data_IF_775268824744
#
_entry.id   IF_775268824744
#
_cell.length_a   1.000
_cell.length_b   1.000
_cell.length_c   1.000
_cell.angle_alpha   90.00
_cell.angle_beta   90.00
_cell.angle_gamma   90.00
#
_symmetry.space_group_name_H-M   'P 1'
#
loop_
_entity.id
_entity.type
_entity.pdbx_description
1 polymer ?
#
# COMPACT_ATOMS: atom_id res chain seq x y z
N UNK A 1 -14.66 -26.39 -17.77
CA UNK A 1 -13.54 -25.36 -18.02
C UNK A 1 -12.03 -25.70 -17.51
N UNK A 2 -11.22 -24.71 -17.65
CA UNK A 2 -9.56 -24.82 -17.45
C UNK A 2 -9.38 -23.89 -16.53
N UNK A 3 -9.66 -24.55 -15.32
CA UNK A 3 -9.31 -23.59 -13.88
C UNK A 3 -7.86 -23.93 -13.04
N UNK A 4 -7.26 -22.75 -12.68
CA UNK A 4 -5.73 -22.92 -12.01
C UNK A 4 -6.19 -22.88 -10.78
N UNK A 5 -5.94 -23.29 -9.82
CA UNK A 5 -6.38 -23.32 -8.39
C UNK A 5 -4.99 -23.25 -7.64
N UNK A 6 -4.53 -22.47 -7.11
CA UNK A 6 -3.42 -22.27 -6.35
C UNK A 6 -3.42 -22.54 -4.72
N UNK A 7 -3.08 -23.87 -4.40
CA UNK A 7 -3.34 -23.85 -2.82
C UNK A 7 -1.59 -23.82 -2.57
N UNK A 8 -2.30 -24.31 -0.76
CA UNK A 8 -1.10 -24.40 0.06
C UNK A 8 0.07 -25.50 -0.43
N UNK A 9 -0.60 -26.50 -1.14
CA UNK A 9 0.15 -27.48 -1.72
C UNK A 9 0.64 -27.76 -3.48
N UNK A 10 0.36 -26.50 -3.95
CA UNK A 10 1.20 -26.13 -5.17
C UNK A 10 -0.08 -25.96 -6.29
N UNK A 11 -0.17 -25.52 -7.50
CA UNK A 11 -1.19 -25.69 -8.31
C UNK A 11 -1.74 -27.03 -8.72
N UNK A 12 -2.86 -26.40 -8.77
CA UNK A 12 -3.82 -27.81 -8.98
C UNK A 12 -4.40 -27.52 -10.24
N UNK A 13 -4.48 -28.24 -11.31
CA UNK A 13 -5.73 -28.23 -12.26
C UNK A 13 -6.79 -28.71 -12.70
N UNK A 14 -8.18 -28.55 -12.39
CA UNK A 14 -9.44 -28.68 -12.00
C UNK A 14 -10.28 -28.19 -13.37
N UNK A 15 -11.30 -28.65 -13.15
CA UNK A 15 -12.76 -27.98 -13.87
C UNK A 15 -12.64 -28.87 -14.93
N UNK A 16 -12.16 -30.13 -15.37
CA UNK A 16 -12.64 -30.78 -16.56
C UNK A 16 -13.73 -31.44 -16.68
N UNK A 17 -14.73 -31.31 -15.99
CA UNK A 17 -15.57 -31.58 -16.03
C UNK A 17 -16.79 -30.58 -15.82
N UNK A 18 -16.80 -29.55 -15.42
CA UNK A 18 -17.00 -28.36 -15.23
C UNK A 18 -17.69 -27.28 -16.08
N UNK A 19 -18.40 -26.46 -15.98
CA UNK A 19 -18.90 -25.53 -16.88
C UNK A 19 -19.34 -24.29 -16.53
N UNK A 20 -19.52 -23.34 -17.22
CA UNK A 20 -19.90 -22.01 -16.69
C UNK A 20 -21.25 -21.78 -15.69
N UNK A 21 -22.36 -22.60 -16.04
CA UNK A 21 -23.41 -22.84 -15.09
C UNK A 21 -23.80 -24.10 -13.83
N UNK A 22 -21.96 -24.37 -13.95
CA UNK A 22 -21.77 -25.86 -12.56
C UNK A 22 -21.72 -24.99 -11.25
N UNK A 23 -22.03 -25.99 -10.53
CA UNK A 23 -22.64 -25.35 -8.83
C UNK A 23 -20.84 -24.72 -8.07
N UNK A 24 -20.88 -23.56 -7.70
CA UNK A 24 -19.49 -23.36 -6.66
C UNK A 24 -19.22 -24.67 -5.75
N UNK A 25 -20.50 -25.63 -5.17
CA UNK A 25 -19.93 -26.76 -4.42
C UNK A 25 -19.21 -27.51 -5.43
N UNK A 26 -19.59 -27.86 -6.59
CA UNK A 26 -19.31 -29.13 -7.60
C UNK A 26 -17.34 -28.75 -7.95
N UNK A 27 -16.95 -27.47 -7.88
CA UNK A 27 -16.06 -27.30 -7.61
C UNK A 27 -15.15 -27.23 -6.73
N UNK A 28 -15.75 -27.04 -5.51
CA UNK A 28 -14.95 -27.24 -4.15
C UNK A 28 -14.55 -28.91 -3.75
N UNK A 29 -15.61 -29.60 -4.16
CA UNK A 29 -15.44 -30.54 -4.12
C UNK A 29 -14.58 -31.48 -5.38
N UNK A 30 -14.33 -30.79 -6.42
CA UNK A 30 -13.42 -31.51 -7.25
C UNK A 30 -11.59 -30.78 -6.73
N UNK A 31 -11.73 -29.27 -5.94
CA UNK A 31 -10.58 -29.26 -5.10
C UNK A 31 -10.56 -29.84 -3.60
N UNK A 32 -11.32 -30.22 -3.23
CA UNK A 32 -11.34 -31.30 -1.67
C UNK A 32 -10.37 -32.62 -2.11
N UNK A 33 -10.83 -33.24 -3.34
CA UNK A 33 -10.51 -34.32 -3.78
C UNK A 33 -8.91 -34.40 -4.13
N UNK A 34 -8.42 -32.91 -4.71
CA UNK A 34 -6.74 -32.70 -5.29
C UNK A 34 -6.22 -32.45 -4.28
N UNK A 35 -6.65 -31.55 -2.88
CA UNK A 35 -5.56 -30.57 -1.89
C UNK A 35 -6.06 -31.68 -0.44
N UNK A 36 -7.07 -31.97 -0.69
CA UNK A 36 -7.26 -32.59 1.14
C UNK A 36 -7.54 -31.17 1.80
N UNK A 37 -8.46 -30.41 1.39
CA UNK A 37 -8.82 -29.37 2.33
C UNK A 37 -10.57 -29.42 2.00
N UNK A 38 -11.21 -29.54 3.26
CA UNK A 38 -12.68 -30.12 3.51
C UNK A 38 -13.34 -28.53 2.60
N UNK A 39 -14.45 -29.06 1.85
CA UNK A 39 -15.10 -28.04 1.25
C UNK A 39 -15.70 -26.73 2.30
N UNK A 40 -15.60 -27.03 3.39
CA UNK A 40 -16.02 -26.02 4.77
C UNK A 40 -14.85 -25.12 4.98
N UNK A 41 -13.40 -25.88 5.02
CA UNK A 41 -12.13 -24.94 5.23
C UNK A 41 -11.85 -24.35 4.15
N UNK A 42 -12.42 -24.44 2.70
CA UNK A 42 -12.03 -23.96 1.50
C UNK A 42 -12.24 -22.35 1.47
N UNK A 43 -11.23 -21.44 1.73
CA UNK A 43 -11.58 -19.90 1.07
C UNK A 43 -10.91 -19.83 -0.44
N UNK A 44 -12.07 -19.51 -1.47
CA UNK A 44 -11.66 -19.59 -2.74
C UNK A 44 -11.85 -18.18 -3.15
N UNK A 45 -10.47 -17.66 -3.58
CA UNK A 45 -10.34 -15.89 -3.81
C UNK A 45 -9.90 -16.03 -5.75
N UNK A 46 -10.77 -14.72 -6.19
CA UNK A 46 -10.48 -14.79 -7.54
C UNK A 46 -10.18 -13.34 -7.70
N UNK A 47 -10.15 -12.86 -9.06
CA UNK A 47 -9.72 -11.53 -9.49
C UNK A 47 -7.89 -10.91 -9.23
N UNK A 48 -7.96 -9.87 -9.23
CA UNK A 48 -6.63 -8.97 -8.94
C UNK A 48 -7.06 -7.46 -8.08
N UNK A 49 -7.49 -7.55 -7.25
CA UNK A 49 -6.86 -7.94 -6.18
C UNK A 49 -7.86 -9.21 -5.85
N UNK A 50 -7.06 -10.38 -4.99
CA UNK A 50 -8.05 -11.72 -4.64
C UNK A 50 -8.97 -11.56 -3.75
N UNK A 51 -10.25 -11.35 -3.98
CA UNK A 51 -11.42 -11.23 -3.28
C UNK A 51 -12.09 -12.85 -3.07
N UNK A 52 -12.37 -12.92 -1.58
CA UNK A 52 -13.19 -14.06 -1.53
C UNK A 52 -14.52 -14.28 -2.03
N UNK A 53 -14.58 -15.26 -2.69
CA UNK A 53 -15.99 -16.11 -2.72
C UNK A 53 -17.06 -15.55 -1.71
N UNK A 54 -17.85 -14.97 -1.71
CA UNK A 54 -18.86 -14.86 -0.58
C UNK A 54 -20.16 -15.17 -0.80
N UNK A 55 -20.13 -15.59 -2.57
CA UNK A 55 -21.27 -16.63 -2.68
C UNK A 55 -21.63 -17.43 -1.94
N UNK A 56 -22.83 -18.02 -2.34
CA UNK A 56 -23.59 -19.50 -1.57
C UNK A 56 -22.80 -20.88 -2.69
N UNK A 57 -22.57 -21.53 -2.25
CA UNK A 57 -22.24 -23.20 -2.77
C UNK A 57 -23.57 -23.28 -3.49
N UNK A 58 -24.45 -22.68 -4.04
CA UNK A 58 -25.53 -23.20 -4.76
C UNK A 58 -25.54 -22.37 -5.59
N UNK A 59 -24.87 -20.92 -5.71
CA UNK A 59 -24.62 -20.28 -6.80
C UNK A 59 -23.91 -20.90 -8.20
N UNK A 60 -24.23 -20.49 -9.42
CA UNK A 60 -22.99 -20.79 -10.42
C UNK A 60 -21.74 -20.30 -10.84
N UNK A 61 -20.48 -20.74 -10.98
CA UNK A 61 -19.48 -20.46 -11.18
C UNK A 61 -19.62 -19.46 -11.91
N UNK A 62 -20.40 -18.97 -13.31
CA UNK A 62 -20.14 -17.82 -13.84
C UNK A 62 -20.76 -16.88 -12.63
N UNK A 63 -21.89 -17.02 -11.91
CA UNK A 63 -22.59 -16.17 -10.60
C UNK A 63 -21.65 -15.79 -9.75
N UNK A 64 -20.75 -16.75 -9.18
CA UNK A 64 -19.37 -16.53 -8.63
C UNK A 64 -18.01 -15.92 -9.00
N UNK A 65 -18.67 -14.92 -10.31
CA UNK A 65 -17.26 -14.69 -11.59
C UNK A 65 -16.13 -15.40 -11.73
N UNK A 66 -16.60 -16.78 -11.88
CA UNK A 66 -15.22 -18.04 -12.30
C UNK A 66 -15.43 -17.86 -13.95
N UNK A 67 -14.46 -17.79 -14.46
CA UNK A 67 -15.14 -18.08 -16.05
C UNK A 67 -13.58 -19.22 -16.34
N UNK A 68 -13.84 -19.70 -17.66
CA UNK A 68 -12.29 -20.85 -18.59
C UNK A 68 -11.60 -19.94 -18.35
N UNK A 69 -10.07 -20.48 -18.04
CA UNK A 69 -8.89 -20.05 -18.00
C UNK A 69 -8.72 -19.79 -16.21
N UNK A 70 -9.29 -19.34 -16.16
CA UNK A 70 -9.20 -18.41 -14.37
C UNK A 70 -8.57 -19.15 -13.49
N UNK A 71 -7.61 -18.13 -13.10
CA UNK A 71 -6.86 -18.58 -11.54
C UNK A 71 -7.60 -18.14 -10.24
N UNK A 72 -7.55 -19.03 -9.56
CA UNK A 72 -8.53 -18.85 -8.42
C UNK A 72 -7.03 -19.56 -7.08
N UNK A 73 -7.55 -18.70 -6.28
CA UNK A 73 -6.11 -18.68 -5.33
C UNK A 73 -7.03 -19.69 -3.85
N UNK A 74 -6.87 -20.44 -3.24
CA UNK A 74 -6.93 -21.17 -2.18
C UNK A 74 -6.57 -21.24 -0.88
N UNK A 75 -7.47 -21.01 -0.02
CA UNK A 75 -6.49 -20.88 1.47
C UNK A 75 -7.49 -21.84 2.46
N UNK A 76 -6.95 -22.14 3.41
CA UNK A 76 -7.67 -23.10 3.72
C UNK A 76 -7.71 -22.38 5.04
N UNK A 77 -9.22 -22.13 5.79
CA UNK A 77 -9.70 -21.09 7.18
C UNK A 77 -10.06 -22.40 7.96
N UNK A 78 -8.79 -23.01 8.76
CA UNK A 78 -8.89 -23.95 9.61
C UNK A 78 -9.70 -23.53 10.89
N UNK A 79 -11.66 -23.70 11.40
CA UNK A 79 -12.13 -22.57 11.91
C UNK A 79 -10.94 -23.33 13.32
N UNK A 80 -11.24 -22.39 14.29
CA UNK A 80 -10.72 -22.42 15.61
C UNK A 80 -11.82 -23.23 16.56
N UNK A 81 -12.04 -24.29 16.07
CA UNK A 81 -13.11 -25.59 17.12
C UNK A 81 -11.82 -26.25 17.87
N UNK A 82 -12.51 -26.45 18.62
CA UNK A 82 -12.37 -27.24 19.78
C UNK A 82 -11.16 -27.91 20.13
N UNK A 83 -10.73 -27.96 21.83
CA UNK A 83 -9.81 -28.81 22.43
C UNK A 83 -10.77 -30.20 21.97
N UNK A 84 -9.67 -31.45 21.66
CA UNK A 84 -9.76 -32.97 22.06
C UNK A 84 -8.14 -33.10 21.87
N UNK A 85 -8.61 -33.86 23.37
CA UNK A 85 -7.43 -34.03 24.17
C UNK A 85 -6.07 -34.79 23.38
N UNK A 86 -4.79 -34.77 24.23
CA UNK A 86 -4.07 -35.80 24.02
C UNK A 86 -3.05 -35.62 25.38
N UNK A 87 -3.00 -37.09 25.55
CA UNK A 87 -2.69 -37.28 27.31
C UNK A 87 -1.43 -36.82 28.00
N UNK A 88 -1.83 -36.13 29.36
CA UNK A 88 -0.82 -35.63 30.14
C UNK A 88 0.14 -36.73 30.68
N UNK A 89 1.74 -36.47 30.03
CA UNK A 89 2.95 -37.19 31.14
C UNK A 89 3.20 -36.35 32.23
N UNK A 90 2.78 -36.28 33.06
CA UNK A 90 3.08 -34.89 34.23
C UNK A 90 4.83 -35.72 34.67
N UNK A 91 5.79 -34.99 34.53
CA UNK A 91 6.89 -35.25 35.80
C UNK A 91 7.33 -33.82 36.03
N UNK A 92 7.18 -33.80 37.07
CA UNK A 92 7.49 -32.64 37.68
C UNK A 92 9.26 -32.85 38.27
N UNK A 93 10.18 -31.08 37.87
CA UNK A 93 10.89 -31.23 38.90
C UNK A 93 11.45 -29.61 39.21
N UNK A 94 11.43 -29.42 40.57
CA UNK A 94 11.60 -28.19 41.23
C UNK A 94 12.61 -27.16 41.18
N UNK A 95 12.58 -25.77 41.04
CA UNK A 95 13.06 -24.63 40.80
C UNK A 95 14.90 -25.30 41.87
N UNK A 96 15.34 -23.99 41.44
CA UNK A 96 16.73 -23.54 42.30
C UNK A 96 17.10 -22.26 41.97
N UNK A 97 17.29 -21.44 43.10
CA UNK A 97 17.99 -20.44 42.47
C UNK A 97 19.14 -20.35 43.63
N UNK A 98 19.86 -18.81 42.46
CA UNK A 98 21.10 -18.04 42.60
C UNK A 98 21.37 -17.16 41.66
N UNK A 99 21.06 -15.84 42.03
CA UNK A 99 22.00 -14.47 42.25
C UNK A 99 23.84 -14.37 41.91
N UNK A 100 24.22 -14.34 41.63
CA UNK A 100 24.77 -12.80 42.44
C UNK A 100 25.52 -11.59 41.20
N UNK A 101 25.42 -10.42 41.62
CA UNK A 101 26.36 -9.58 42.04
C UNK A 101 26.53 -8.93 40.55
N UNK A 102 26.11 -7.57 40.46
CA UNK A 102 26.68 -6.18 40.67
C UNK A 102 28.32 -5.93 39.61
N UNK A 103 28.68 -5.29 39.06
CA UNK A 103 30.02 -3.74 38.64
C UNK A 103 29.12 -2.71 38.09
N UNK A 104 29.51 -1.59 38.71
CA UNK A 104 29.21 -0.31 38.12
C UNK A 104 31.07 -0.34 38.23
N UNK A 105 31.34 1.65 37.89
CA UNK A 105 30.80 2.43 36.56
C UNK A 105 32.01 2.69 35.95
N UNK A 106 32.01 3.24 35.00
CA UNK A 106 32.80 4.69 33.91
C UNK A 106 34.39 4.79 34.15
N UNK A 107 34.83 5.48 33.14
CA UNK A 107 35.08 6.86 33.72
C UNK A 107 35.43 7.64 31.95
N UNK A 108 34.98 8.98 31.76
CA UNK A 108 35.59 10.18 30.92
C UNK A 108 36.38 10.13 30.15
N UNK A 109 36.17 11.24 29.08
CA UNK A 109 37.39 12.16 28.69
C UNK A 109 37.53 12.23 27.39
N UNK A 110 37.60 13.26 26.45
CA UNK A 110 37.59 14.54 26.75
C UNK A 110 37.44 15.23 24.86
N UNK A 111 36.78 16.27 24.67
CA UNK A 111 36.79 16.91 23.51
C UNK A 111 38.02 18.14 22.96
N UNK A 112 38.92 18.33 21.92
CA UNK A 112 38.51 19.75 22.14
C UNK A 112 37.68 20.70 21.01
N UNK A 113 37.68 21.89 21.12
CA UNK A 113 37.15 23.08 20.45
C UNK A 113 37.52 23.53 18.97
N UNK A 114 36.90 24.12 18.14
CA UNK A 114 36.30 25.49 17.76
C UNK A 114 37.52 26.65 17.02
N UNK A 115 37.05 27.14 16.19
CA UNK A 115 37.74 28.40 15.84
C UNK A 115 36.73 28.82 14.49
N UNK A 116 36.26 30.41 15.09
CA UNK A 116 35.49 31.15 14.03
C UNK A 116 36.23 31.93 13.10
N UNK A 117 35.59 32.48 11.89
CA UNK A 117 35.88 33.76 11.37
C UNK A 117 34.35 34.18 10.72
N UNK A 118 34.44 35.51 10.35
CA UNK A 118 33.18 36.18 10.69
C UNK A 118 33.39 36.49 8.88
N UNK A 119 31.79 37.25 8.49
CA UNK A 119 31.34 38.25 8.15
C UNK A 119 31.82 38.31 6.29
N UNK A 120 30.61 38.05 4.84
CA UNK A 120 29.90 38.86 5.03
C UNK A 120 29.32 39.23 4.42
N UNK A 121 27.81 40.02 4.19
CA UNK A 121 26.45 40.00 3.42
C UNK A 121 27.02 40.25 1.45
N UNK A 122 25.64 39.47 0.98
CA UNK A 122 25.55 40.19 -0.32
C UNK A 122 24.17 39.46 -0.54
N UNK A 123 23.11 40.28 -0.85
CA UNK A 123 21.68 40.02 -1.37
C UNK A 123 21.72 40.03 -3.03
N UNK A 124 20.37 39.00 -3.44
CA UNK A 124 19.77 38.99 -4.29
C UNK A 124 19.44 37.77 -4.84
N UNK A 125 18.06 37.35 -4.87
CA UNK A 125 17.06 36.84 -5.94
C UNK A 125 17.20 35.73 -6.65
N UNK A 126 16.15 34.82 -5.80
CA UNK A 126 15.09 34.12 -6.92
C UNK A 126 15.45 33.37 -7.91
N UNK A 127 15.73 32.30 -8.13
CA UNK A 127 15.11 31.47 -9.04
C UNK A 127 14.86 29.92 -8.96
N UNK A 128 14.15 29.47 -7.95
CA UNK A 128 14.12 28.00 -8.23
C UNK A 128 13.72 26.89 -9.54
N UNK A 129 14.62 26.35 -9.82
CA UNK A 129 14.45 25.35 -10.76
C UNK A 129 15.89 24.05 -10.30
N UNK A 130 15.78 23.32 -9.54
CA UNK A 130 16.74 22.14 -9.83
C UNK A 130 15.54 20.92 -8.95
N UNK A 131 15.40 20.67 -9.44
CA UNK A 131 14.64 19.03 -9.53
C UNK A 131 15.63 18.26 -10.37
N UNK A 132 16.93 18.06 -9.57
CA UNK A 132 17.59 17.11 -10.17
C UNK A 132 18.65 16.30 -9.46
N UNK A 133 17.64 15.66 -8.25
CA UNK A 133 17.99 14.15 -7.58
C UNK A 133 16.66 13.86 -7.23
N UNK A 134 16.23 12.75 -7.46
CA UNK A 134 16.65 11.18 -7.23
C UNK A 134 15.41 9.99 -7.84
N UNK A 135 16.11 10.58 -9.25
CA UNK A 135 15.14 9.47 -10.20
C UNK A 135 15.67 8.13 -10.07
N UNK A 136 16.64 8.13 -9.97
CA UNK A 136 17.57 6.49 -9.26
C UNK A 136 17.16 5.43 -8.52
N UNK A 137 16.62 6.09 -7.76
CA UNK A 137 15.96 5.21 -6.11
C UNK A 137 14.78 4.82 -7.08
N UNK A 138 13.58 6.08 -7.60
CA UNK A 138 12.07 5.59 -8.18
C UNK A 138 13.07 4.35 -8.94
N UNK A 139 13.37 4.22 -9.99
CA UNK A 139 13.20 2.78 -10.17
C UNK A 139 14.05 2.11 -9.77
N UNK A 140 14.47 1.44 -8.76
CA UNK A 140 15.09 0.79 -8.10
C UNK A 140 13.86 0.15 -7.09
N UNK A 141 12.58 1.10 -6.64
CA UNK A 141 11.91 0.94 -6.48
C UNK A 141 11.04 -0.24 -7.10
N UNK A 142 10.63 0.53 -8.14
CA UNK A 142 9.66 -0.37 -9.34
C UNK A 142 10.43 -1.99 -9.72
N UNK A 143 11.94 -2.14 -9.65
CA UNK A 143 12.46 -3.17 -9.16
C UNK A 143 12.27 -4.31 -8.74
N UNK A 144 11.50 -3.61 -7.11
CA UNK A 144 10.41 -4.29 -6.02
C UNK A 144 8.96 -4.70 -5.99
N UNK A 145 8.44 -3.56 -6.92
CA UNK A 145 7.04 -3.05 -7.14
C UNK A 145 6.35 -4.46 -8.36
N UNK A 146 7.46 -4.79 -8.82
CA UNK A 146 6.88 -5.41 -10.92
C UNK A 146 5.88 -6.18 -10.20
N UNK A 147 4.28 -5.64 -10.17
CA UNK A 147 3.54 -6.14 -11.03
C UNK A 147 2.07 -5.27 -11.05
N UNK A 148 2.01 -4.10 -12.13
CA UNK A 148 0.90 -3.30 -12.18
C UNK A 148 0.66 -3.25 -13.26
N UNK A 149 -0.23 -4.13 -14.14
CA UNK A 149 -0.21 -3.51 -15.69
C UNK A 149 -1.73 -3.32 -15.27
N UNK A 150 -2.49 -2.22 -15.76
CA UNK A 150 -3.67 -1.77 -16.27
C UNK A 150 -3.68 -2.02 -17.88
N UNK A 151 -5.48 -2.62 -18.17
CA UNK A 151 -5.92 -2.58 -18.98
C UNK A 151 -7.51 -1.41 -19.06
N UNK A 152 -7.34 -0.60 -20.11
CA UNK A 152 -8.20 -0.09 -20.44
C UNK A 152 -9.24 -0.65 -21.45
N UNK A 153 -10.58 -0.60 -21.49
CA UNK A 153 -11.22 -0.62 -22.32
C UNK A 153 -12.25 -0.16 -22.63
N UNK A 154 -12.63 1.16 -23.65
CA UNK A 154 -14.19 1.78 -23.89
C UNK A 154 -15.43 0.61 -24.46
N UNK A 155 -16.03 0.95 -24.40
CA UNK A 155 -17.55 0.17 -25.05
C UNK A 155 -18.61 1.36 -25.34
N UNK A 156 -18.92 1.23 -26.25
CA UNK A 156 -20.59 1.93 -26.59
C UNK A 156 -21.57 0.98 -26.87
N UNK A 157 -22.88 0.62 -25.62
CA UNK A 157 -23.84 1.16 -26.89
C UNK A 157 -25.00 0.86 -25.78
N UNK A 158 -26.43 1.94 -26.63
CA UNK A 158 -27.42 1.96 -26.35
C UNK A 158 -28.33 0.80 -25.43
N UNK A 159 -29.31 1.07 -24.61
CA UNK A 159 -30.28 1.24 -24.44
C UNK A 159 -31.21 1.06 -23.23
N UNK A 160 -31.55 2.19 -22.78
CA UNK A 160 -33.20 2.19 -21.67
C UNK A 160 -33.26 1.25 -21.13
N UNK A 161 -33.92 1.07 -19.85
CA UNK A 161 -35.40 1.52 -19.48
C UNK A 161 -34.70 2.10 -18.04
N UNK A 162 -35.43 3.28 -17.07
CA UNK A 162 -35.31 3.98 -16.55
C UNK A 162 -35.64 3.42 -14.96
N UNK A 163 -34.43 3.74 -14.16
CA UNK A 163 -34.47 3.94 -12.71
C UNK A 163 -33.46 5.09 -12.50
N UNK A 164 -34.07 6.30 -12.28
CA UNK A 164 -33.62 7.56 -12.10
C UNK A 164 -32.89 7.86 -11.01
N UNK A 165 -31.51 7.92 -9.93
CA UNK A 165 -31.00 8.33 -9.52
C UNK A 165 -29.35 7.72 -8.75
N UNK A 166 -28.60 8.36 -10.04
CA UNK A 166 -27.11 8.10 -9.13
C UNK A 166 -26.56 8.63 -8.17
N UNK A 167 -26.37 8.25 -7.25
CA UNK A 167 -24.95 9.13 -6.28
C UNK A 167 -23.46 8.88 -6.09
N UNK A 168 -24.00 9.72 -7.79
CA UNK A 168 -22.52 10.19 -8.15
C UNK A 168 -22.74 11.61 -7.16
N UNK A 169 -21.55 11.91 -6.18
CA UNK A 169 -21.52 13.05 -5.27
C UNK A 169 -20.80 14.00 -6.60
N UNK A 170 -21.54 14.90 -6.69
CA UNK A 170 -21.46 16.02 -7.78
C UNK A 170 -19.93 17.08 -7.52
N UNK A 171 -18.86 16.47 -8.54
CA UNK A 171 -17.58 17.61 -8.44
C UNK A 171 -18.05 19.11 -7.91
N UNK A 172 -19.58 19.53 -8.37
CA UNK A 172 -19.88 20.74 -8.02
C UNK A 172 -20.47 20.74 -6.29
N UNK A 173 -19.77 20.13 -5.83
CA UNK A 173 -20.19 20.65 -4.39
C UNK A 173 -18.80 20.42 -3.38
N UNK A 174 -18.38 20.87 -4.49
CA UNK A 174 -16.68 20.76 -3.47
C UNK A 174 -15.82 21.92 -4.16
N UNK A 175 -15.87 23.17 -3.83
CA UNK A 175 -15.04 24.43 -4.60
C UNK A 175 -13.74 23.86 -4.11
N UNK A 176 -12.68 24.40 -5.49
CA UNK A 176 -11.34 24.40 -5.19
C UNK A 176 -10.87 25.74 -5.37
N UNK A 177 -9.64 25.68 -4.02
CA UNK A 177 -8.82 26.71 -3.49
C UNK A 177 -7.30 26.71 -3.86
N UNK A 178 -6.55 27.37 -3.88
CA UNK A 178 -4.96 27.22 -3.32
C UNK A 178 -4.58 26.58 -4.82
N UNK A 179 -4.59 26.77 -5.98
CA UNK A 179 -4.33 26.22 -7.28
C UNK A 179 -4.99 24.70 -7.21
N UNK A 180 -5.92 23.86 -6.85
CA UNK A 180 -6.35 23.03 -6.60
C UNK A 180 -5.52 22.04 -5.54
N UNK A 181 -4.73 22.38 -4.57
CA UNK A 181 -4.11 21.77 -3.75
C UNK A 181 -5.45 21.78 -2.58
N UNK A 182 -6.78 22.49 -2.49
CA UNK A 182 -7.60 22.58 -1.71
C UNK A 182 -8.85 22.35 -1.97
N UNK A 183 -9.79 22.04 -1.21
CA UNK A 183 -11.31 21.67 -1.51
C UNK A 183 -12.37 22.05 -0.17
N UNK A 184 -12.79 22.94 -0.36
CA UNK A 184 -14.15 23.36 0.57
C UNK A 184 -14.85 22.36 1.26
N UNK A 185 -15.28 22.08 2.49
CA UNK A 185 -16.02 21.01 2.35
C UNK A 185 -17.41 21.41 3.57
N UNK A 186 -18.44 20.82 3.90
CA UNK A 186 -19.38 21.81 5.12
C UNK A 186 -18.62 21.72 6.27
N UNK A 187 -17.82 21.18 6.75
CA UNK A 187 -16.86 20.93 8.20
C UNK A 187 -15.19 22.24 7.69
N UNK A 188 -15.31 22.84 6.52
CA UNK A 188 -13.74 23.32 6.37
C UNK A 188 -13.62 22.85 5.38
N UNK A 189 -11.79 23.22 5.26
CA UNK A 189 -11.17 23.23 3.45
C UNK A 189 -10.11 21.84 4.01
N UNK A 190 -10.52 20.95 2.92
CA UNK A 190 -9.90 19.39 3.30
C UNK A 190 -8.40 20.08 2.18
N UNK A 191 -6.85 20.26 2.54
CA UNK A 191 -5.98 20.45 2.05
C UNK A 191 -4.68 19.69 1.84
N UNK A 192 -3.84 19.63 0.98
CA UNK A 192 -3.04 18.84 1.05
C UNK A 192 -1.74 19.77 1.93
N UNK A 193 -1.17 18.84 2.71
CA UNK A 193 -0.10 18.98 3.21
C UNK A 193 1.07 18.58 2.75
N UNK A 194 2.47 19.25 2.17
CA UNK A 194 3.35 19.20 1.10
C UNK A 194 4.26 18.36 2.58
N UNK A 195 5.22 17.28 2.14
CA UNK A 195 5.84 16.52 2.56
C UNK A 195 7.05 16.59 1.90
N UNK A 196 8.53 16.84 2.78
CA UNK A 196 9.57 16.61 1.85
C UNK A 196 10.44 15.56 1.07
N UNK A 197 10.51 15.53 -0.15
CA UNK A 197 10.91 15.18 -1.22
C UNK A 197 12.26 13.89 -0.99
N UNK A 198 12.16 13.00 0.50
CA UNK A 198 13.57 12.76 1.20
C UNK A 198 13.60 11.13 0.99
N UNK A 199 12.98 10.54 -0.01
CA UNK A 199 12.92 9.46 0.12
C UNK A 199 11.71 8.15 1.15
N UNK A 200 11.67 9.03 2.05
CA UNK A 200 10.87 8.97 2.99
C UNK A 200 9.23 9.29 3.21
N UNK A 201 9.20 9.94 2.21
CA UNK A 201 7.43 10.45 1.76
C UNK A 201 6.50 9.93 2.35
N UNK A 202 6.26 8.57 2.32
CA UNK A 202 5.68 7.60 2.68
C UNK A 202 5.23 7.55 3.96
N UNK A 203 6.63 7.78 4.87
CA UNK A 203 6.15 7.48 6.12
C UNK A 203 6.49 8.35 6.72
N UNK A 204 7.20 9.63 6.37
CA UNK A 204 6.41 10.85 7.02
C UNK A 204 5.49 11.24 6.91
N UNK A 205 4.29 11.14 5.81
CA UNK A 205 2.88 10.90 5.58
C UNK A 205 2.49 10.13 6.29
N UNK A 206 2.63 9.04 6.22
CA UNK A 206 1.52 8.16 7.42
C UNK A 206 1.76 8.79 8.77
N UNK A 207 3.32 9.25 9.36
CA UNK A 207 3.34 9.77 10.74
C UNK A 207 2.44 10.93 10.83
N UNK A 208 2.33 12.07 10.01
CA UNK A 208 2.18 13.34 9.55
C UNK A 208 0.54 13.13 10.05
N UNK A 209 -0.18 12.24 9.11
CA UNK A 209 -1.90 11.89 8.83
C UNK A 209 -2.15 11.43 10.71
N UNK A 210 -1.54 10.49 11.70
CA UNK A 210 -1.25 8.88 12.52
C UNK A 210 -1.67 9.99 13.76
N UNK A 211 -0.95 11.37 13.30
CA UNK A 211 -0.18 12.12 14.57
C UNK A 211 0.52 11.81 15.92
N UNK A 212 1.66 10.57 15.22
CA UNK A 212 2.64 9.91 15.67
C UNK A 212 3.77 10.68 16.01
N UNK A 213 4.07 11.82 16.59
CA UNK A 213 4.96 12.84 15.77
C UNK A 213 6.43 12.01 17.32
N UNK A 214 6.04 10.86 17.85
CA UNK A 214 6.73 10.46 19.09
C UNK A 214 7.46 8.65 18.15
N UNK A 215 6.84 8.58 17.15
CA UNK A 215 7.65 7.26 16.54
C UNK A 215 8.40 8.02 15.16
N UNK A 216 9.99 7.92 15.07
CA UNK A 216 10.77 8.78 14.02
C UNK A 216 11.00 7.78 12.81
N UNK A 217 11.49 8.07 11.50
CA UNK A 217 11.26 7.32 10.22
C UNK A 217 12.09 5.79 10.87
N UNK A 218 13.49 5.70 11.31
CA UNK A 218 13.60 4.57 11.89
C UNK A 218 13.15 3.29 12.41
N UNK A 219 12.51 4.25 13.47
CA UNK A 219 11.21 3.00 13.91
C UNK A 219 10.04 2.32 12.96
N UNK A 220 9.56 3.28 12.17
CA UNK A 220 8.48 3.48 11.41
C UNK A 220 9.38 1.91 10.66
N UNK A 221 10.15 2.09 9.79
CA UNK A 221 10.89 1.11 9.01
C UNK A 221 10.88 -0.37 9.82
N UNK A 222 11.43 0.39 11.04
CA UNK A 222 11.44 -1.35 11.91
C UNK A 222 10.20 -1.87 12.47
N UNK A 223 9.33 -0.85 12.88
CA UNK A 223 7.93 -1.49 12.64
C UNK A 223 7.70 -2.37 11.36
N UNK A 224 7.82 -2.13 10.19
CA UNK A 224 7.51 -2.92 9.06
C UNK A 224 8.35 -3.73 9.22
N UNK A 225 9.56 -4.32 9.36
CA UNK A 225 10.51 -5.18 9.66
C UNK A 225 10.43 -6.61 10.44
N UNK A 226 9.61 -6.12 11.84
CA UNK A 226 9.53 -6.23 13.46
C UNK A 226 8.00 -7.06 13.15
N UNK A 227 6.54 -6.43 12.11
CA UNK A 227 5.59 -7.00 11.42
C UNK A 227 5.91 -8.49 10.41
N UNK A 228 6.96 -8.42 9.35
CA UNK A 228 7.00 -9.05 8.47
C UNK A 228 7.36 -10.57 9.49
N UNK A 229 8.72 -9.98 10.27
CA UNK A 229 9.43 -10.91 11.14
C UNK A 229 8.70 -12.09 11.81
N UNK A 230 7.46 -11.59 12.20
CA UNK A 230 6.08 -12.01 13.01
C UNK A 230 5.12 -12.58 12.35
N UNK A 231 5.15 -12.50 11.10
CA UNK A 231 4.22 -13.36 10.32
C UNK A 231 4.74 -13.58 9.09
N UNK A 232 5.52 -14.32 8.88
CA UNK A 232 6.14 -15.30 7.63
C UNK A 232 5.56 -15.74 7.09
N UNK A 233 4.38 -16.13 7.33
CA UNK A 233 3.38 -16.94 6.47
C UNK A 233 2.47 -16.12 5.05
N UNK A 234 2.36 -15.05 6.08
CA UNK A 234 1.56 -13.90 5.47
C UNK A 234 2.50 -13.06 4.65
N UNK A 235 3.62 -12.78 4.87
CA UNK A 235 4.62 -12.03 4.73
C UNK A 235 5.66 -13.06 3.80
N UNK A 236 5.46 -14.03 3.32
CA UNK A 236 6.61 -14.89 2.44
C UNK A 236 7.15 -14.10 1.29
N UNK A 237 7.99 -14.89 0.72
CA UNK A 237 8.68 -14.16 -0.32
C UNK A 237 7.85 -14.10 -1.59
N UNK A 238 6.88 -14.34 -2.51
CA UNK A 238 6.39 -14.27 -3.18
C UNK A 238 5.35 -12.79 -2.73
N UNK A 239 4.67 -12.46 -1.70
CA UNK A 239 3.99 -11.30 -1.18
C UNK A 239 5.21 -10.08 -1.20
N UNK A 240 6.61 -10.48 -0.67
CA UNK A 240 7.43 -9.58 -0.75
C UNK A 240 8.79 -9.05 -1.85
N UNK A 241 7.90 -9.99 -2.77
CA UNK A 241 8.66 -10.03 -4.04
C UNK A 241 10.48 -10.15 -4.09
N UNK A 242 10.99 -10.65 -2.98
CA UNK A 242 12.13 -11.02 -2.69
C UNK A 242 12.34 -12.39 -1.27
N UNK A 243 13.74 -12.54 -0.92
CA UNK A 243 13.73 -12.96 0.12
C UNK A 243 13.42 -12.48 1.36
N UNK A 244 12.94 -12.81 2.59
CA UNK A 244 12.07 -12.06 3.61
C UNK A 244 13.48 -10.96 4.20
N UNK A 245 14.63 -11.20 4.32
CA UNK A 245 15.92 -10.81 4.92
C UNK A 245 16.26 -9.95 3.86
N UNK A 246 16.15 -10.59 2.56
CA UNK A 246 16.70 -9.00 1.99
C UNK A 246 15.55 -7.55 1.98
N UNK A 247 14.25 -8.60 1.78
CA UNK A 247 13.30 -7.36 1.75
C UNK A 247 13.40 -6.56 3.42
N UNK A 248 14.07 -7.10 4.24
CA UNK A 248 14.03 -6.49 5.75
C UNK A 248 15.16 -4.96 5.59
N UNK A 249 16.14 -5.98 4.97
CA UNK A 249 17.69 -5.09 5.04
C UNK A 249 17.00 -3.70 4.15
N UNK A 250 16.58 -4.32 3.24
CA UNK A 250 16.19 -3.11 2.09
C UNK A 250 14.96 -2.08 3.00
N UNK A 251 13.20 -2.32 3.44
CA UNK A 251 12.55 -1.36 4.02
C UNK A 251 13.61 -0.47 4.86
N UNK A 252 14.56 -1.28 5.75
CA UNK A 252 15.31 -0.37 6.98
C UNK A 252 16.45 0.76 6.23
N UNK A 253 16.44 0.66 4.90
CA UNK A 253 17.20 1.94 4.44
C UNK A 253 16.75 3.02 4.37
N UNK A 254 17.12 4.52 4.91
CA UNK A 254 16.33 5.27 4.61
C UNK A 254 15.97 5.89 3.31
N UNK A 255 16.86 5.73 2.36
CA UNK A 255 16.46 6.01 1.12
C UNK A 255 15.63 4.68 0.26
N UNK A 256 15.14 3.54 0.80
CA UNK A 256 14.01 2.99 -0.11
C UNK A 256 12.84 3.69 0.13
N UNK A 257 12.02 3.31 -0.88
CA UNK A 257 10.71 3.57 -0.75
C UNK A 257 9.76 2.81 -0.21
N UNK A 258 8.88 2.86 0.60
CA UNK A 258 7.92 2.54 0.77
C UNK A 258 6.47 2.42 -0.19
N UNK A 259 5.66 1.31 -0.03
CA UNK A 259 4.28 1.51 -0.93
C UNK A 259 3.37 0.59 -0.64
N UNK A 260 2.88 0.20 -1.21
CA UNK A 260 1.01 -0.57 -0.58
C UNK A 260 1.57 -1.55 0.24
N UNK A 261 2.62 -2.03 0.50
CA UNK A 261 2.93 -3.04 1.56
C UNK A 261 2.97 -2.46 2.67
N UNK A 262 3.88 -1.20 3.20
CA UNK A 262 4.13 -0.50 4.15
C UNK A 262 2.94 0.26 4.83
N UNK A 263 1.65 0.47 4.11
CA UNK A 263 0.60 0.99 3.79
C UNK A 263 -0.21 0.01 4.90
N UNK A 264 -0.03 -1.25 3.74
CA UNK A 264 -0.89 -2.52 4.63
C UNK A 264 -0.67 -2.64 6.23
N UNK A 265 0.77 -2.82 6.12
CA UNK A 265 1.16 -3.28 7.96
C UNK A 265 0.69 -1.86 8.46
N UNK A 266 0.60 -0.82 8.13
CA UNK A 266 0.93 0.47 8.90
C UNK A 266 -0.80 0.73 9.33
N UNK A 267 -1.66 0.47 8.36
CA UNK A 267 -3.19 0.56 8.54
C UNK A 267 -3.50 -0.78 9.61
N UNK A 268 -3.20 -1.66 9.79
CA UNK A 268 -2.94 -2.88 10.57
C UNK A 268 -2.32 -2.06 11.92
N UNK A 269 -0.97 -1.69 12.17
CA UNK A 269 -0.43 -1.83 13.06
C UNK A 269 -1.01 -0.70 14.17
N UNK A 270 -1.45 0.64 13.12
CA UNK A 270 -2.19 1.70 13.85
C UNK A 270 -3.49 1.56 14.27
N UNK A 271 -4.29 0.89 13.74
CA UNK A 271 -6.02 0.14 13.39
C UNK A 271 -6.69 1.14 13.09
N UNK A 272 -6.32 2.03 11.82
CA UNK A 272 -6.98 2.89 11.26
C UNK A 272 -6.83 2.39 9.78
N UNK A 273 -7.84 3.08 9.00
CA UNK A 273 -8.37 2.91 7.54
C UNK A 273 -7.13 3.99 7.37
N UNK A 274 -6.43 3.76 6.00
CA UNK A 274 -5.73 4.58 5.32
C UNK A 274 -6.49 4.71 3.52
N UNK A 275 -7.01 5.79 3.33
CA UNK A 275 -7.29 6.24 2.27
C UNK A 275 -6.20 6.76 1.29
N UNK A 276 -5.81 6.23 0.35
CA UNK A 276 -4.52 6.62 -0.30
C UNK A 276 -5.21 6.63 -1.91
N UNK A 277 -5.14 8.01 -2.53
CA UNK A 277 -5.67 8.49 -3.26
C UNK A 277 -4.79 8.72 -4.68
N UNK A 278 -4.65 7.63 -5.42
CA UNK A 278 -3.50 8.43 -6.72
C UNK A 278 -4.33 9.20 -7.85
N UNK A 279 -3.43 9.95 -8.26
CA UNK A 279 -4.07 11.59 -8.73
C UNK A 279 -4.14 11.02 -10.37
N UNK A 280 -3.12 10.22 -11.21
CA UNK A 280 -3.43 9.55 -11.70
C UNK A 280 -4.56 9.46 -12.41
N UNK A 281 -5.01 8.22 -11.60
CA UNK A 281 -6.28 6.99 -12.22
C UNK A 281 -7.82 7.96 -11.32
N UNK A 282 -7.54 8.87 -10.48
CA UNK A 282 -8.49 9.16 -9.29
C UNK A 282 -9.20 8.21 -8.57
N UNK A 283 -8.53 6.99 -8.41
CA UNK A 283 -8.48 5.94 -7.66
C UNK A 283 -8.13 5.98 -6.07
N UNK A 284 -9.12 5.47 -5.23
CA UNK A 284 -8.68 5.48 -3.80
C UNK A 284 -8.53 4.70 -3.44
N UNK A 285 -6.99 3.62 -2.92
CA UNK A 285 -6.85 2.63 -2.13
C UNK A 285 -6.95 2.60 -1.26
N UNK A 286 -8.10 1.64 -0.06
CA UNK A 286 -8.18 1.87 1.00
C UNK A 286 -7.89 0.85 1.50
N UNK A 287 -6.90 0.65 2.59
CA UNK A 287 -5.86 0.14 3.68
C UNK A 287 -6.84 -0.15 4.81
N UNK A 288 -7.09 -1.47 5.26
CA UNK A 288 -7.96 -1.72 6.10
C UNK A 288 -9.13 -1.29 6.18
N UNK A 289 -9.93 -1.30 5.09
CA UNK A 289 -11.38 -0.92 5.12
C UNK A 289 -12.31 -1.77 5.54
N UNK A 290 -13.13 -1.34 6.20
CA UNK A 290 -13.97 -1.85 6.92
C UNK A 290 -13.60 -2.24 8.58
N UNK A 291 -12.49 -2.26 9.02
CA UNK A 291 -11.99 -3.01 10.00
C UNK A 291 -11.83 -2.01 11.03
N UNK A 292 -11.73 -0.60 10.81
CA UNK A 292 -11.23 -0.06 11.51
C UNK A 292 -12.57 1.79 11.94
N UNK A 293 -12.55 1.96 13.08
CA UNK A 293 -13.87 2.88 12.75
C UNK A 293 -13.05 4.37 12.61
N UNK A 294 -11.80 4.60 12.67
CA UNK A 294 -11.13 5.88 12.31
C UNK A 294 -10.53 5.92 10.63
N UNK A 295 -10.22 6.78 9.79
CA UNK A 295 -9.74 7.05 8.70
C UNK A 295 -8.55 8.14 8.33
N UNK A 296 -7.38 7.96 7.70
CA UNK A 296 -6.76 9.15 7.61
C UNK A 296 -6.44 8.90 5.90
N UNK A 297 -6.25 9.94 5.17
CA UNK A 297 -6.26 10.75 3.53
C UNK A 297 -4.29 10.74 3.30
N UNK A 298 -4.56 10.10 2.53
CA UNK A 298 -2.91 10.10 1.81
C UNK A 298 -3.42 10.35 0.03
N UNK A 299 -2.30 11.52 -0.43
CA UNK A 299 -2.21 11.59 -1.79
C UNK A 299 -1.34 11.07 -2.61
N UNK A 300 -1.13 10.70 -3.47
CA UNK A 300 -0.42 9.85 -4.52
C UNK A 300 -0.17 10.51 -5.62
N UNK A 301 1.29 11.25 -5.92
CA UNK A 301 1.47 11.65 -7.12
C UNK A 301 1.83 10.53 -8.42
N UNK A 302 1.88 9.53 -8.31
CA UNK A 302 3.27 8.63 -8.87
C UNK A 302 4.48 8.15 -8.46
N UNK A 303 5.07 9.22 -7.59
CA UNK A 303 6.62 8.89 -7.42
C UNK A 303 6.52 9.42 -5.53
N UNK A 304 5.42 10.47 -5.35
CA UNK A 304 5.42 10.56 -4.16
C UNK A 304 4.31 10.97 -3.09
N UNK A 305 4.53 10.64 -2.05
CA UNK A 305 3.31 10.63 -1.42
C UNK A 305 3.07 12.39 -0.53
N UNK A 306 1.89 12.61 -0.41
CA UNK A 306 1.54 13.81 0.86
C UNK A 306 0.19 12.96 1.60
N UNK A 307 0.78 14.43 2.67
CA UNK A 307 -0.39 13.86 3.78
C UNK A 307 -1.78 15.27 3.65
N UNK A 308 -2.98 14.66 3.74
CA UNK A 308 -4.61 15.35 3.56
C UNK A 308 -4.80 16.15 5.09
N UNK A 309 -5.34 16.89 5.32
CA UNK A 309 -5.42 17.58 6.37
C UNK A 309 -6.58 18.56 6.19
N UNK A 310 -7.89 18.11 6.97
CA UNK A 310 -9.18 19.33 7.02
C UNK A 310 -8.75 20.64 8.11
N UNK A 311 -8.98 21.57 7.47
CA UNK A 311 -8.76 22.76 8.57
C UNK A 311 -9.77 23.64 8.80
N UNK A 312 -10.03 24.31 9.43
CA UNK A 312 -11.22 25.35 9.40
C UNK A 312 -11.20 26.58 8.40
N UNK A 313 -10.33 27.06 7.95
CA UNK A 313 -9.90 27.74 6.71
C UNK A 313 -8.28 27.88 6.33
N UNK A 314 -7.87 28.20 5.20
CA UNK A 314 -6.91 28.06 4.41
C UNK A 314 -5.26 28.48 5.23
N UNK A 315 -5.68 29.81 5.96
CA UNK A 315 -4.17 29.99 6.53
C UNK A 315 -4.36 29.78 7.83
N UNK A 316 -5.32 29.04 8.92
CA UNK A 316 -5.29 28.15 9.90
C UNK A 316 -4.24 27.43 10.60
N UNK A 317 -3.74 28.10 11.28
CA UNK A 317 -1.86 27.35 12.02
C UNK A 317 -2.47 25.84 12.05
N UNK A 318 -1.41 25.02 12.26
CA UNK A 318 -1.19 23.63 12.02
C UNK A 318 -1.97 22.94 13.16
N UNK A 319 -2.09 23.14 14.55
CA UNK A 319 -2.66 22.92 15.75
C UNK A 319 -3.99 22.94 15.35
N UNK A 320 -4.59 23.60 14.34
CA UNK A 320 -6.24 23.32 13.94
C UNK A 320 -6.43 22.30 12.63
N UNK A 321 -5.09 21.82 12.48
CA UNK A 321 -5.54 20.47 11.61
C UNK A 321 -6.21 19.51 12.23
N UNK A 322 -6.86 18.65 11.54
CA UNK A 322 -7.29 17.59 11.45
C UNK A 322 -7.50 16.64 10.70
N UNK A 323 -6.87 15.29 10.91
CA UNK A 323 -6.16 14.15 9.92
C UNK A 323 -6.75 12.89 9.76
N UNK A 324 -7.52 12.74 11.42
CA UNK A 324 -8.02 11.81 11.67
C UNK A 324 -9.74 11.95 11.79
N UNK A 325 -10.22 10.78 11.08
CA UNK A 325 -11.59 11.18 10.35
C UNK A 325 -12.35 9.86 11.03
N UNK A 326 -13.58 9.99 11.12
CA UNK A 326 -14.70 8.86 11.21
C UNK A 326 -14.80 8.01 9.73
N UNK A 327 -14.80 6.70 9.94
CA UNK A 327 -14.41 5.93 9.01
C UNK A 327 -15.72 5.65 7.89
N UNK A 328 -16.93 6.32 8.38
CA UNK A 328 -18.45 6.74 7.47
C UNK A 328 -18.83 8.08 6.97
N UNK A 329 -17.20 9.04 7.52
CA UNK A 329 -17.47 10.21 7.01
C UNK A 329 -17.48 10.31 5.84
N UNK A 330 -18.88 9.62 4.54
CA UNK A 330 -18.61 9.58 2.99
C UNK A 330 -18.13 10.84 2.35
N UNK A 331 -18.42 11.87 3.38
CA UNK A 331 -18.67 13.87 2.31
C UNK A 331 -17.38 13.51 1.88
N UNK A 332 -16.09 12.95 2.90
CA UNK A 332 -14.57 13.28 3.16
C UNK A 332 -14.43 12.35 2.00
N UNK A 333 -14.58 11.12 1.67
CA UNK A 333 -14.21 10.77 0.23
C UNK A 333 -14.69 11.65 -0.73
N UNK A 334 -15.54 11.91 -0.83
CA UNK A 334 -16.02 12.84 -2.11
C UNK A 334 -15.12 14.26 -2.46
N UNK A 335 -14.91 14.81 -1.17
CA UNK A 335 -14.04 15.47 -1.24
C UNK A 335 -12.31 15.63 -1.18
N UNK A 336 -12.28 14.11 -1.07
CA UNK A 336 -10.86 13.99 -1.45
C UNK A 336 -10.81 13.15 -2.97
N UNK A 337 -12.04 12.78 -3.75
CA UNK A 337 -11.82 12.55 -4.97
C UNK A 337 -12.09 13.93 -5.75
N UNK A 338 -12.96 14.60 -5.17
CA UNK A 338 -13.05 16.35 -5.73
C UNK A 338 -11.18 16.91 -5.93
N UNK A 339 -10.64 16.29 -4.86
CA UNK A 339 -9.06 17.07 -4.57
C UNK A 339 -7.89 16.32 -5.82
N UNK A 340 -8.30 15.11 -5.61
CA UNK A 340 -7.49 14.40 -6.63
C UNK A 340 -8.04 14.86 -7.91
N UNK A 341 -9.43 15.30 -8.50
CA UNK A 341 -9.57 15.52 -9.54
C UNK A 341 -9.07 16.64 -10.31
N UNK A 342 -8.91 17.68 -9.21
CA UNK A 342 -8.71 18.76 -9.17
C UNK A 342 -6.75 18.51 -9.84
N UNK A 343 -6.60 18.06 -8.96
CA UNK A 343 -5.02 17.48 -9.09
C UNK A 343 -5.04 17.08 -10.77
N UNK A 344 -5.91 16.45 -10.70
CA UNK A 344 -5.41 15.80 -12.48
C UNK A 344 -5.89 16.23 -13.90
N UNK A 345 -6.60 17.57 -12.92
CA UNK A 345 -6.94 18.52 -14.21
C UNK A 345 -5.82 19.44 -14.51
N UNK A 346 -5.21 19.35 -13.61
CA UNK A 346 -4.00 20.17 -13.65
C UNK A 346 -2.62 19.93 -13.79
N UNK A 347 -2.60 18.08 -14.51
CA UNK A 347 -1.67 17.50 -14.43
C UNK A 347 -0.33 17.27 -13.70
N UNK A 348 -0.82 17.29 -11.90
CA UNK A 348 0.09 17.18 -10.93
C UNK A 348 -0.07 16.12 -10.49
N UNK A 349 0.34 15.08 -11.22
CA UNK A 349 0.93 14.28 -11.45
C UNK A 349 2.37 13.23 -12.07
N UNK A 350 2.99 12.61 -11.71
CA UNK A 350 4.00 11.60 -12.79
C UNK A 350 3.62 10.59 -13.52
N UNK A 351 3.69 10.63 -14.75
CA UNK A 351 3.30 9.68 -15.85
C UNK A 351 4.50 8.69 -15.80
N UNK A 352 4.41 7.56 -14.61
CA UNK A 352 5.02 6.34 -14.37
C UNK A 352 5.49 5.41 -15.86
N UNK A 353 3.87 5.32 -16.70
CA UNK A 353 3.80 4.56 -17.59
C UNK A 353 4.62 4.66 -19.27
N UNK A 354 4.83 6.63 -19.15
CA UNK A 354 5.29 7.22 -20.44
C UNK A 354 6.45 7.80 -20.28
N UNK A 355 7.12 7.96 -18.95
CA UNK A 355 8.66 9.13 -19.07
C UNK A 355 9.44 7.89 -19.39
N UNK A 356 10.50 8.83 -19.95
CA UNK A 356 11.52 8.99 -21.08
C UNK A 356 12.61 8.76 -19.73
N UNK A 357 13.14 7.71 -19.84
CA UNK A 357 14.62 7.20 -18.74
C UNK A 357 15.56 6.98 -19.61
N UNK A 358 16.73 6.98 -18.82
CA UNK A 358 18.05 6.83 -19.19
C UNK A 358 18.53 5.72 -18.13
N UNK A 359 19.35 4.63 -18.69
CA UNK A 359 20.15 4.05 -17.40
C UNK A 359 21.34 4.48 -17.64
N UNK A 360 21.54 5.29 -15.81
CA UNK A 360 22.99 6.06 -15.75
C UNK A 360 24.30 4.91 -15.81
N UNK A 361 24.17 3.77 -16.09
CA UNK A 361 25.24 2.88 -15.69
C UNK A 361 25.69 2.54 -17.13
N UNK A 362 24.36 2.16 -17.91
CA UNK A 362 24.69 1.35 -19.57
C UNK A 362 24.19 2.61 -20.42
N UNK A 363 23.65 3.40 -19.90
CA UNK A 363 23.12 4.51 -20.91
C UNK A 363 21.73 4.38 -21.96
N UNK A 364 21.61 2.78 -21.72
CA UNK A 364 20.16 2.72 -22.12
C UNK A 364 18.83 3.24 -22.44
N UNK A 365 18.36 3.61 -23.34
CA UNK A 365 17.13 4.30 -23.15
C UNK A 365 15.75 3.79 -22.66
N UNK A 366 14.90 3.94 -22.02
CA UNK A 366 13.94 2.78 -21.51
C UNK A 366 12.71 4.09 -21.57
N UNK A 367 11.23 3.20 -21.57
CA UNK A 367 10.41 4.48 -21.66
C UNK A 367 9.63 3.32 -20.67
N UNK A 368 8.71 4.32 -19.78
CA UNK A 368 8.26 3.69 -18.75
C UNK A 368 8.79 3.26 -17.93
N UNK A 369 8.42 2.47 -16.87
CA UNK A 369 8.22 1.71 -15.11
C UNK A 369 9.15 0.33 -15.77
N UNK A 370 8.03 -0.47 -17.06
CA UNK A 370 8.06 -1.36 -17.60
C UNK A 370 9.33 -1.59 -18.03
N UNK A 371 10.09 -1.11 -18.87
CA UNK A 371 11.01 -1.24 -19.64
C UNK A 371 11.88 -1.14 -18.32
N UNK A 372 11.85 -0.13 -17.75
CA UNK A 372 13.19 0.09 -16.28
C UNK A 372 13.24 -0.94 -15.67
N UNK A 373 12.03 -1.78 -15.04
CA UNK A 373 11.90 -3.02 -14.12
C UNK A 373 12.63 -3.96 -15.18
N UNK A 374 12.16 -4.10 -16.19
CA UNK A 374 13.19 -5.21 -17.34
C UNK A 374 14.27 -5.14 -17.29
N UNK A 375 14.63 -3.87 -17.73
CA UNK A 375 16.19 -3.72 -17.86
C UNK A 375 16.85 -3.81 -16.11
N UNK A 376 16.34 -3.80 -14.95
CA UNK A 376 16.98 -4.11 -14.22
C UNK A 376 16.79 -5.15 -13.49
N UNK A 377 15.83 -6.43 -14.04
CA UNK A 377 15.81 -7.47 -13.72
C UNK A 377 17.30 -8.27 -14.89
N UNK A 378 17.66 -7.78 -16.11
CA UNK A 378 18.32 -8.56 -16.61
C UNK A 378 19.68 -7.96 -16.55
N UNK A 379 19.85 -6.88 -16.06
CA UNK A 379 21.18 -6.37 -16.20
C UNK A 379 21.85 -6.15 -14.57
N UNK A 380 20.76 -5.74 -13.51
CA UNK A 380 21.22 -5.54 -12.02
C UNK A 380 21.43 -3.85 -12.08
N UNK A 381 21.17 -2.76 -12.91
CA UNK A 381 21.67 -1.62 -13.28
C UNK A 381 20.00 -0.85 -12.35
N UNK A 382 20.45 -0.26 -11.68
CA UNK A 382 19.23 0.23 -11.02
C UNK A 382 19.80 1.99 -10.55
N UNK A 383 20.45 2.59 -11.25
CA UNK A 383 20.69 4.05 -11.74
C UNK A 383 19.64 4.63 -12.91
N UNK A 384 18.54 5.03 -13.26
CA UNK A 384 17.33 5.91 -13.92
C UNK A 384 17.40 7.34 -13.87
N UNK A 385 17.20 7.60 -15.00
CA UNK A 385 17.28 9.36 -15.08
C UNK A 385 16.03 9.78 -15.93
N UNK A 386 15.57 10.31 -15.73
CA UNK A 386 14.82 11.43 -16.82
C UNK A 386 15.64 11.84 -18.26
N UNK A 387 15.20 12.02 -19.58
CA UNK A 387 15.93 12.63 -20.34
C UNK A 387 15.87 14.27 -20.32
#
# INVERSE_FOLDING_TARGET
MRLRVRGPNGILSVGENLNEDSLLEELKIEIQTLSNINVEDQCLKINFPPTAITKSNNSTLTECGISDGDQIILTENKGFGQSIASPTKTENIQSNISNPAKSEPLPHSTAPETTTTTTSSTSYNTNNNNNSHTMSEFAASFYNSGNSMEPSYSTTTNNNNNYNNQGELPTKCYPSTSNGKAVETKDGILIIKEIPDDNSCLFNSVRYVTQNKHIDIAQMRKIIADTIRKDPINFNDAILGKPMEEYINYIQQPKTWGGYLELLIFSDYFKIEICSIDIKTNRIDKFGEGKYKEMVFLIYNGIHYDAVALKPFEEAPEEYERTIFESNDEYLIGALKALGDNLKKKKLFTDTTNFKLRCGICNKALVGEKEAVEHANKTGHTDFREY
#
